data_IF_175396235039
#
_entry.id   IF_175396235039
#
_cell.length_a   1.000
_cell.length_b   1.000
_cell.length_c   1.000
_cell.angle_alpha   90.00
_cell.angle_beta   90.00
_cell.angle_gamma   90.00
#
_symmetry.space_group_name_H-M   'P 1'
#
loop_
_entity.id
_entity.type
_entity.pdbx_description
1 polymer ?
#
# COMPACT_ATOMS: atom_id res chain seq x y z
N UNK A 1 -25.58 -14.87 28.47
CA UNK A 1 -25.25 -14.93 27.06
C UNK A 1 -24.77 -14.05 26.52
N UNK A 2 -23.31 -13.63 26.40
CA UNK A 2 -22.83 -12.06 26.57
C UNK A 2 -22.47 -12.40 25.01
N UNK A 3 -22.35 -11.78 23.78
CA UNK A 3 -22.02 -11.67 22.80
C UNK A 3 -20.91 -11.11 22.76
N UNK A 4 -19.96 -11.71 22.27
CA UNK A 4 -18.77 -11.40 22.85
C UNK A 4 -18.31 -10.69 21.04
N UNK A 5 -18.39 -9.28 21.06
CA UNK A 5 -18.56 -8.53 19.70
C UNK A 5 -17.58 -8.42 19.17
N UNK A 6 -16.97 -9.77 18.14
CA UNK A 6 -16.03 -10.10 17.67
C UNK A 6 -15.47 -8.09 17.11
N UNK A 7 -13.90 -8.69 17.67
CA UNK A 7 -12.82 -7.28 17.40
C UNK A 7 -12.59 -7.56 15.78
N UNK A 8 -12.94 -6.25 15.45
CA UNK A 8 -12.77 -6.17 13.85
C UNK A 8 -11.40 -6.01 14.64
N UNK A 9 -10.56 -6.45 13.51
CA UNK A 9 -8.95 -6.25 13.74
C UNK A 9 -8.74 -5.04 13.23
N UNK A 10 -7.90 -3.74 14.56
CA UNK A 10 -7.50 -2.78 14.22
C UNK A 10 -7.25 -2.48 13.00
N UNK A 11 -7.33 -1.63 12.08
CA UNK A 11 -6.46 -1.46 11.04
C UNK A 11 -5.02 -1.21 10.91
N UNK A 12 -4.37 -1.44 10.24
CA UNK A 12 -3.17 -1.68 10.34
C UNK A 12 -2.48 -0.28 10.14
N UNK A 13 -3.11 0.78 9.20
CA UNK A 13 -2.57 1.84 9.50
C UNK A 13 -3.16 3.30 10.08
N UNK A 14 -3.88 2.17 11.02
CA UNK A 14 -4.30 3.75 12.16
C UNK A 14 -3.36 3.78 13.45
N UNK A 15 -2.14 3.02 12.76
CA UNK A 15 -0.61 3.03 14.07
C UNK A 15 0.44 3.89 13.09
N UNK A 16 0.16 4.34 12.43
CA UNK A 16 1.22 5.20 11.32
C UNK A 16 0.83 6.37 11.35
N UNK A 17 1.89 6.99 12.11
CA UNK A 17 2.25 8.14 12.47
C UNK A 17 3.21 8.70 11.87
N UNK A 18 4.48 7.58 11.26
CA UNK A 18 5.36 8.04 10.55
C UNK A 18 5.73 7.31 9.71
N UNK A 19 6.63 7.68 8.67
CA UNK A 19 6.76 6.96 6.94
C UNK A 19 7.79 5.81 7.62
N UNK A 20 8.30 5.72 8.37
CA UNK A 20 8.47 4.35 8.59
C UNK A 20 8.39 3.45 9.64
N UNK A 21 6.90 3.78 10.27
CA UNK A 21 6.09 2.56 10.84
C UNK A 21 5.36 2.50 9.26
N UNK A 22 4.90 3.22 8.15
CA UNK A 22 4.83 2.84 7.10
C UNK A 22 5.60 2.26 6.25
N UNK A 23 7.01 2.34 6.06
CA UNK A 23 7.65 1.52 5.82
C UNK A 23 7.44 0.15 6.62
N UNK A 24 7.85 0.42 7.80
CA UNK A 24 8.09 -0.92 8.43
C UNK A 24 6.98 -2.11 7.93
N UNK A 25 5.51 -1.38 7.89
CA UNK A 25 4.41 -2.46 7.82
C UNK A 25 4.43 -2.92 6.19
N UNK A 26 4.54 -1.74 5.29
CA UNK A 26 4.95 -2.07 3.41
C UNK A 26 5.85 -2.83 3.43
N UNK A 27 6.94 -3.58 4.46
CA UNK A 27 8.07 -4.72 4.21
C UNK A 27 7.60 -5.90 4.98
N UNK A 28 6.97 -5.84 6.08
CA UNK A 28 6.31 -6.44 6.42
C UNK A 28 4.91 -7.28 5.27
N UNK A 29 4.22 -6.44 5.13
CA UNK A 29 3.13 -7.03 3.82
C UNK A 29 3.61 -7.58 2.91
N UNK A 30 4.70 -7.24 2.10
CA UNK A 30 5.13 -7.35 1.37
C UNK A 30 6.00 -8.83 1.52
N UNK A 31 6.39 -9.28 2.57
CA UNK A 31 7.17 -10.51 2.70
C UNK A 31 6.18 -11.28 3.10
N UNK A 32 4.81 -11.23 3.72
CA UNK A 32 3.68 -12.10 4.13
C UNK A 32 2.96 -12.29 2.87
N UNK A 33 3.25 -11.75 1.69
CA UNK A 33 2.34 -12.23 0.56
C UNK A 33 3.23 -12.92 -0.35
N UNK A 34 4.89 -13.37 0.14
CA UNK A 34 5.48 -14.12 -0.56
C UNK A 34 4.95 -15.46 -0.86
N UNK A 35 4.68 -15.63 -2.36
CA UNK A 35 4.14 -17.08 -2.17
C UNK A 35 5.33 -17.55 -2.89
N UNK A 36 6.84 -18.25 -3.35
CA UNK A 36 7.82 -18.98 -3.70
C UNK A 36 7.97 -18.44 -4.88
N UNK A 37 7.59 -16.97 -5.54
CA UNK A 37 7.95 -17.12 -6.78
C UNK A 37 8.52 -15.92 -7.10
N UNK A 38 9.77 -16.51 -6.80
CA UNK A 38 11.46 -15.67 -7.30
C UNK A 38 11.14 -14.33 -8.62
N UNK A 39 10.39 -14.09 -9.26
CA UNK A 39 9.81 -13.48 -10.23
C UNK A 39 9.17 -12.56 -9.43
N UNK A 40 8.60 -12.30 -8.08
CA UNK A 40 8.33 -11.09 -7.34
C UNK A 40 9.37 -10.49 -6.82
N UNK A 41 10.32 -10.74 -6.14
CA UNK A 41 11.63 -10.54 -6.11
C UNK A 41 12.14 -9.18 -6.53
N UNK A 42 12.12 -8.54 -7.53
CA UNK A 42 12.27 -7.41 -8.45
C UNK A 42 11.30 -6.52 -8.02
N UNK A 43 9.59 -6.96 -8.12
CA UNK A 43 8.81 -6.09 -8.21
C UNK A 43 8.22 -5.71 -6.94
N UNK A 44 8.80 -6.66 -5.72
CA UNK A 44 8.42 -6.48 -4.48
C UNK A 44 9.63 -5.56 -4.04
N UNK A 45 10.58 -5.25 -4.25
CA UNK A 45 12.00 -4.29 -3.52
C UNK A 45 11.30 -2.82 -4.74
N UNK A 46 10.91 -3.05 -5.48
CA UNK A 46 10.07 -1.60 -6.85
C UNK A 46 8.51 -1.25 -5.86
N UNK A 47 7.95 -1.83 -5.41
CA UNK A 47 6.58 -1.81 -4.41
C UNK A 47 6.41 -1.12 -3.00
N UNK A 48 7.59 -1.63 -2.12
CA UNK A 48 8.18 -1.46 -1.11
C UNK A 48 7.70 -0.58 -0.55
N UNK A 49 9.04 0.53 -1.55
CA UNK A 49 8.53 2.32 -1.10
C UNK A 49 6.94 2.79 -1.78
N UNK A 50 6.63 2.21 -2.70
CA UNK A 50 5.06 3.01 -2.94
C UNK A 50 4.12 2.37 -2.31
N UNK A 51 4.32 1.21 -1.90
CA UNK A 51 3.24 1.05 -0.63
C UNK A 51 3.56 1.71 0.50
N UNK A 52 4.41 2.05 0.82
CA UNK A 52 5.02 3.03 2.24
C UNK A 52 4.44 4.24 2.47
N UNK A 53 4.73 4.88 0.90
CA UNK A 53 4.09 6.09 0.53
C UNK A 53 2.12 6.16 0.37
N UNK A 54 1.83 5.03 0.10
CA UNK A 54 0.13 4.97 0.20
C UNK A 54 -0.06 4.61 1.20
N UNK A 55 0.53 3.67 1.99
CA UNK A 55 0.05 3.32 3.60
C UNK A 55 0.14 4.84 4.63
N UNK A 56 1.13 5.43 4.60
CA UNK A 56 0.99 6.96 4.97
C UNK A 56 0.04 7.52 4.73
N UNK A 57 -0.29 7.78 3.20
CA UNK A 57 -1.38 8.63 3.05
C UNK A 57 -3.06 8.15 3.32
N UNK A 58 -3.37 6.87 2.99
CA UNK A 58 -4.44 6.81 3.87
C UNK A 58 -4.09 6.43 5.62
N UNK A 59 -3.34 6.54 5.69
CA UNK A 59 -3.33 7.04 7.67
C UNK A 59 -3.84 8.01 8.04
N UNK A 60 -4.34 7.88 9.60
CA UNK A 60 -4.58 9.34 10.25
C UNK A 60 -3.93 10.47 10.20
N UNK A 61 -2.28 10.09 10.10
CA UNK A 61 -1.48 11.37 9.53
C UNK A 61 -1.73 11.93 8.38
N UNK A 62 -1.65 10.94 7.44
CA UNK A 62 -2.12 11.85 6.18
C UNK A 62 -3.50 11.72 5.81
N UNK A 63 -4.55 11.88 4.91
CA UNK A 63 -5.66 11.24 4.45
C UNK A 63 -6.72 10.59 4.81
N UNK A 64 -6.46 9.36 5.64
CA UNK A 64 -7.44 8.52 6.27
C UNK A 64 -7.76 7.78 5.30
N UNK A 65 -8.33 6.59 6.12
CA UNK A 65 -9.30 5.66 5.07
C UNK A 65 -8.92 4.47 5.04
N UNK A 66 -7.69 4.39 5.81
CA UNK A 66 -7.37 2.73 6.22
C UNK A 66 -6.65 1.82 4.94
N UNK A 67 -6.30 0.56 5.16
CA UNK A 67 -6.26 -0.65 3.92
C UNK A 67 -7.17 -0.76 3.18
N UNK A 68 -8.63 -0.36 3.67
CA UNK A 68 -9.68 -0.62 2.11
C UNK A 68 -9.19 0.45 1.26
N UNK A 69 -8.73 1.86 1.59
CA UNK A 69 -8.81 3.00 0.21
C UNK A 69 -7.26 2.53 0.29
N UNK A 70 -6.39 1.96 0.39
CA UNK A 70 -4.86 1.60 -0.05
C UNK A 70 -5.09 1.04 -0.90
N UNK A 71 -6.03 -0.30 -1.13
CA UNK A 71 -6.13 -1.34 -2.34
C UNK A 71 -6.70 -0.88 -3.18
N UNK A 72 -7.68 0.16 -2.97
CA UNK A 72 -8.19 1.04 -4.41
C UNK A 72 -6.75 2.10 -4.83
N UNK A 73 -5.96 2.75 -4.03
CA UNK A 73 -4.78 3.50 -4.57
C UNK A 73 -4.06 2.49 -5.31
N UNK A 74 -3.98 1.24 -4.95
CA UNK A 74 -2.60 0.37 -5.53
C UNK A 74 -2.88 -0.17 -7.05
N UNK A 75 -4.49 0.28 -7.03
CA UNK A 75 -4.99 -0.79 -8.49
C UNK A 75 -4.65 0.75 -9.47
N UNK A 76 -4.74 2.12 -9.11
CA UNK A 76 -4.94 3.39 -10.12
C UNK A 76 -3.86 3.84 -9.71
N UNK A 77 -3.19 3.72 -10.83
CA UNK A 77 -1.27 4.45 -10.83
C UNK A 77 -1.31 6.09 -11.54
N UNK A 78 -2.95 6.07 -12.58
CA UNK A 78 -2.96 6.93 -12.73
C UNK A 78 -4.22 7.54 -12.96
N UNK A 79 -4.42 9.07 -13.67
CA UNK A 79 -5.99 9.13 -13.57
C UNK A 79 -6.40 9.06 -14.68
N UNK A 80 -6.31 8.33 -15.57
CA UNK A 80 -7.10 7.66 -16.54
C UNK A 80 -8.48 7.10 -16.40
N UNK A 81 -9.12 6.90 -15.31
CA UNK A 81 -10.25 6.60 -14.85
C UNK A 81 -10.85 6.77 -13.45
N UNK A 82 -11.57 7.71 -14.09
CA UNK A 82 -12.74 8.34 -12.17
C UNK A 82 -12.23 8.90 -11.03
N UNK A 83 -12.79 10.43 -11.65
CA UNK A 83 -13.64 10.70 -10.28
C UNK A 83 -13.14 11.06 -8.87
N UNK A 84 -12.22 11.70 -8.53
CA UNK A 84 -12.11 12.22 -7.64
C UNK A 84 -11.36 10.89 -6.36
N UNK A 85 -11.12 9.70 -7.05
CA UNK A 85 -10.10 8.60 -6.42
C UNK A 85 -8.64 9.17 -6.34
N UNK A 86 -8.16 8.63 -5.14
CA UNK A 86 -6.53 9.25 -5.24
C UNK A 86 -6.09 7.47 -5.89
N UNK A 87 -4.53 8.80 -6.58
CA UNK A 87 -4.06 7.46 -7.35
C UNK A 87 -2.57 8.00 -7.34
N UNK A 88 -2.03 6.93 -7.58
CA UNK A 88 -0.46 7.12 -7.11
C UNK A 88 -0.17 8.31 -7.97
N UNK A 89 -0.26 9.36 -8.34
CA UNK A 89 0.08 10.91 -8.61
C UNK A 89 0.05 11.47 -7.65
N UNK A 90 -1.62 11.22 -6.95
CA UNK A 90 -1.99 11.91 -6.42
C UNK A 90 -1.45 12.34 -4.44
N UNK A 91 -0.94 10.53 -4.55
CA UNK A 91 0.18 10.35 -3.10
C UNK A 91 1.20 11.35 -3.54
N UNK A 92 1.63 11.00 -5.51
CA UNK A 92 2.86 11.71 -4.55
C UNK A 92 3.01 13.25 -4.47
N UNK A 93 2.01 13.44 -4.88
CA UNK A 93 1.47 14.79 -4.46
C UNK A 93 1.52 15.13 -2.77
N UNK A 94 1.03 14.53 -2.75
CA UNK A 94 0.64 14.70 -1.07
C UNK A 94 1.91 14.35 0.15
N UNK A 95 2.74 13.47 -0.63
CA UNK A 95 3.75 12.70 0.07
C UNK A 95 4.98 13.64 0.34
N UNK A 96 5.15 13.85 1.72
CA UNK A 96 6.00 14.56 2.63
C UNK A 96 7.51 13.77 2.25
N UNK A 97 8.04 12.91 1.39
CA UNK A 97 9.23 12.69 1.14
C UNK A 97 9.07 12.29 -0.01
N UNK A 98 10.23 13.69 -0.80
CA UNK A 98 10.87 13.63 -2.34
C UNK A 98 10.77 12.51 -3.09
N UNK A 99 11.65 11.98 -2.24
CA UNK A 99 11.84 10.49 -3.14
C UNK A 99 11.35 9.17 -3.18
N UNK A 100 10.27 9.42 -2.34
CA UNK A 100 9.04 8.23 -2.45
C UNK A 100 7.97 8.69 -3.68
N UNK A 101 7.98 10.39 -3.19
CA UNK A 101 7.36 11.15 -4.74
C UNK A 101 7.66 10.76 -5.69
N UNK A 102 8.96 11.29 -5.88
CA UNK A 102 9.65 10.44 -7.00
C UNK A 102 9.38 9.30 -7.50
N UNK A 103 9.47 8.23 -6.81
CA UNK A 103 9.66 6.48 -7.26
C UNK A 103 8.15 6.69 -7.80
N UNK A 104 6.90 7.47 -7.00
CA UNK A 104 5.34 6.74 -7.54
C UNK A 104 5.14 7.33 -8.93
N UNK A 105 5.57 8.80 -9.30
CA UNK A 105 6.00 9.44 -10.66
C UNK A 105 6.38 8.46 -11.88
N UNK A 106 7.39 8.16 -11.11
CA UNK A 106 8.37 7.27 -12.50
C UNK A 106 7.78 6.13 -12.47
N UNK A 107 7.28 5.39 -11.69
CA UNK A 107 6.26 4.08 -11.53
C UNK A 107 5.31 4.28 -12.19
N UNK A 108 4.33 5.60 -12.12
CA UNK A 108 3.23 5.53 -12.46
C UNK A 108 3.51 5.84 -14.64
N UNK A 109 4.93 6.39 -14.78
CA UNK A 109 4.89 6.67 -16.14
C UNK A 109 5.67 5.08 -16.46
N UNK A 110 6.18 4.23 -16.13
CA UNK A 110 6.61 2.73 -16.48
C UNK A 110 5.82 2.13 -18.02
N UNK A 111 5.75 1.40 -18.73
CA UNK A 111 4.96 0.67 -19.31
C UNK A 111 4.21 -0.39 -18.75
N UNK A 112 3.13 -0.55 -19.48
CA UNK A 112 1.72 -0.84 -19.31
C UNK A 112 1.89 -2.37 -18.30
N UNK A 113 2.88 -3.28 -19.01
CA UNK A 113 3.34 -4.34 -18.24
C UNK A 113 3.90 -4.38 -17.09
N UNK A 114 5.18 -3.53 -16.91
CA UNK A 114 5.70 -3.39 -15.59
C UNK A 114 4.80 -2.77 -14.70
N UNK A 115 3.86 -1.86 -14.73
CA UNK A 115 2.65 -1.10 -14.10
C UNK A 115 2.08 -2.10 -13.50
N UNK A 116 1.52 -2.98 -14.50
CA UNK A 116 0.46 -4.34 -13.77
C UNK A 116 1.43 -5.36 -13.19
N UNK A 117 2.56 -5.56 -13.15
CA UNK A 117 3.44 -5.81 -12.31
C UNK A 117 3.54 -5.42 -10.95
N UNK A 118 3.84 -4.20 -10.67
CA UNK A 118 3.72 -3.23 -9.74
C UNK A 118 2.75 -3.51 -8.93
N UNK A 119 1.29 -3.47 -9.65
CA UNK A 119 -0.20 -3.49 -9.25
C UNK A 119 -0.05 -4.55 -8.79
N UNK A 120 -0.16 -5.68 -9.29
CA UNK A 120 -0.05 -7.23 -8.85
C UNK A 120 0.64 -7.48 -7.24
N UNK A 121 2.05 -6.89 -7.20
CA UNK A 121 2.56 -6.65 -6.36
C UNK A 121 2.16 -6.12 -4.67
N UNK A 122 1.51 -5.32 -5.21
CA UNK A 122 1.11 -4.12 -4.49
C UNK A 122 -0.41 -4.74 -3.94
N UNK A 123 -1.31 -5.12 -5.07
CA UNK A 123 -2.24 -5.63 -4.58
C UNK A 123 -2.43 -7.45 -3.47
N UNK A 124 -1.05 -8.16 -3.32
CA UNK A 124 -1.18 -9.22 -3.24
C UNK A 124 -0.49 -8.84 -1.80
N UNK A 125 0.20 -7.68 -1.91
CA UNK A 125 0.46 -7.49 -0.21
C UNK A 125 -0.85 -7.25 0.73
N UNK A 126 -1.32 -6.77 -0.10
CA UNK A 126 -2.98 -5.62 0.77
C UNK A 126 -3.95 -6.93 0.81
N UNK A 127 -3.73 -7.81 0.07
CA UNK A 127 -4.92 -9.10 0.45
C UNK A 127 -4.25 -9.69 1.30
N UNK A 128 -3.76 -10.12 2.12
CA UNK A 128 -2.93 -10.45 2.94
C UNK A 128 -3.89 -10.62 4.11
N UNK A 129 -4.22 -11.77 4.92
CA UNK A 129 -5.09 -11.96 5.89
C UNK A 129 -4.24 -11.02 7.18
N UNK A 130 -5.13 -9.62 7.53
CA UNK A 130 -4.18 -8.73 8.56
C UNK A 130 -4.92 -9.34 10.12
N UNK A 131 -5.51 -10.69 10.20
CA UNK A 131 -5.80 -11.37 11.44
C UNK A 131 -4.71 -12.34 11.86
N UNK A 132 -3.95 -12.37 13.58
CA UNK A 132 -3.58 -13.19 13.70
C UNK A 132 -1.60 -13.35 13.77
N UNK A 133 -1.06 -12.26 14.41
CA UNK A 133 0.20 -12.66 14.96
C UNK A 133 -0.30 -13.63 15.98
N UNK A 134 -0.29 -15.07 16.19
CA UNK A 134 -0.37 -15.36 17.41
C UNK A 134 1.02 -15.58 18.04
N UNK A 135 0.92 -15.15 19.40
CA UNK A 135 2.57 -15.47 20.21
C UNK A 135 3.13 -16.68 20.39
#
# INVERSE_FOLDING_TARGET
>A
MTLETGTAGTDPTDAIATMEQASKLATRLLHSADRDDTSMGLWRLIASPLLAAILFDVSPAGAGGGIARAKIIAHHPDDSDQSGTRNWLTVAAACPDEHLAKRLRDSSALEGDQRASIQAALGWALEGDYGEVRP
#
